data_IF_443823356597
#
_entry.id   IF_443823356597
#
_cell.length_a   1.000
_cell.length_b   1.000
_cell.length_c   1.000
_cell.angle_alpha   90.00
_cell.angle_beta   90.00
_cell.angle_gamma   90.00
#
_symmetry.space_group_name_H-M   'P 1'
#
loop_
_entity.id
_entity.type
_entity.pdbx_description
1 polymer ?
#
# COMPACT_ATOMS: atom_id res chain seq x y z
N UNK A 1 -25.68 -16.26 11.32
CA UNK A 1 -24.66 -16.33 11.53
C UNK A 1 -24.28 -15.17 11.46
N UNK A 2 -23.04 -14.08 12.77
CA UNK A 2 -22.93 -12.87 12.50
C UNK A 2 -21.75 -12.78 11.10
N UNK A 3 -22.08 -11.89 11.26
CA UNK A 3 -20.52 -11.58 10.01
C UNK A 3 -19.81 -10.45 10.81
N UNK A 4 -18.53 -10.52 10.71
CA UNK A 4 -17.10 -9.84 10.77
C UNK A 4 -17.14 -8.57 10.19
N UNK A 5 -16.85 -7.48 10.47
CA UNK A 5 -16.38 -6.25 9.33
C UNK A 5 -15.47 -5.93 9.89
N UNK A 6 -14.80 -4.82 9.04
CA UNK A 6 -13.72 -4.64 9.33
C UNK A 6 -13.54 -2.91 8.54
N UNK A 7 -13.72 -1.63 9.66
CA UNK A 7 -13.87 -0.53 8.64
C UNK A 7 -12.75 0.20 7.98
N UNK A 8 -11.20 -0.78 8.16
CA UNK A 8 -9.96 -0.51 7.29
C UNK A 8 -8.88 -0.65 7.36
N UNK A 9 -8.13 -1.06 6.74
CA UNK A 9 -6.53 -1.52 6.73
C UNK A 9 -5.33 -0.49 6.86
N UNK A 10 -4.05 -0.94 7.37
CA UNK A 10 -3.03 -0.27 7.88
C UNK A 10 -2.46 -0.24 6.53
N UNK A 11 -2.36 1.39 5.13
CA UNK A 11 -2.10 1.07 4.13
C UNK A 11 -0.57 1.27 3.73
N UNK A 12 0.63 1.47 4.75
CA UNK A 12 1.79 2.05 4.80
C UNK A 12 2.72 0.41 4.59
N UNK A 13 1.61 -0.74 4.23
CA UNK A 13 2.79 -1.57 4.39
C UNK A 13 3.81 -2.48 5.18
N UNK A 14 3.94 -3.57 5.41
CA UNK A 14 4.52 -4.25 7.13
C UNK A 14 5.84 -3.77 7.03
N UNK A 15 6.61 -3.17 5.85
CA UNK A 15 7.90 -2.64 5.74
C UNK A 15 7.69 -1.49 5.62
N UNK A 16 6.83 -0.84 5.79
CA UNK A 16 6.84 1.04 5.22
C UNK A 16 7.31 1.26 3.73
N UNK A 17 6.68 -0.25 2.80
CA UNK A 17 6.54 0.46 1.37
C UNK A 17 6.33 1.67 0.71
N UNK A 18 5.06 1.60 1.10
CA UNK A 18 4.45 3.06 0.56
C UNK A 18 5.48 4.30 0.91
N UNK A 19 5.66 4.63 2.48
CA UNK A 19 6.49 5.38 2.82
C UNK A 19 7.85 5.82 1.91
N UNK A 20 8.24 5.02 1.38
CA UNK A 20 9.59 5.02 1.04
C UNK A 20 9.25 4.78 -0.93
N UNK A 21 8.53 4.67 -1.18
CA UNK A 21 7.94 5.18 -2.40
C UNK A 21 7.86 6.53 -2.69
N UNK A 22 6.68 6.81 -1.95
CA UNK A 22 6.28 7.92 -2.03
C UNK A 22 7.28 8.76 -1.85
N UNK A 23 8.25 8.64 -0.55
CA UNK A 23 9.64 10.18 -0.52
C UNK A 23 10.69 9.92 -1.61
N UNK A 24 10.38 8.57 -1.88
CA UNK A 24 11.21 8.47 -3.32
C UNK A 24 10.98 8.88 -4.81
N UNK A 25 9.17 8.94 -4.96
CA UNK A 25 8.33 9.45 -5.35
C UNK A 25 9.17 11.26 -5.61
N UNK A 26 9.01 11.96 -4.52
CA UNK A 26 9.16 13.48 -4.17
C UNK A 26 10.63 13.75 -4.30
N UNK A 27 11.58 12.60 -4.41
CA UNK A 27 12.79 12.91 -4.33
C UNK A 27 13.42 13.03 -5.59
N UNK A 28 12.57 12.61 -6.81
CA UNK A 28 13.01 12.09 -8.16
C UNK A 28 13.36 11.07 -8.64
N UNK A 29 13.40 9.82 -7.20
CA UNK A 29 14.66 8.72 -7.60
C UNK A 29 13.22 7.50 -7.77
N UNK A 30 12.29 7.98 -7.85
CA UNK A 30 11.11 6.88 -8.04
C UNK A 30 10.16 7.51 -9.52
N UNK A 31 9.67 6.95 -10.21
CA UNK A 31 9.18 7.27 -11.45
C UNK A 31 7.52 6.89 -10.76
N UNK A 32 6.41 8.07 -11.12
CA UNK A 32 5.33 7.69 -10.69
C UNK A 32 4.74 7.23 -10.98
N UNK A 33 4.59 6.06 -12.00
CA UNK A 33 4.55 4.45 -12.47
C UNK A 33 4.84 3.41 -10.96
N UNK A 34 5.86 3.90 -11.23
CA UNK A 34 6.63 2.70 -9.71
C UNK A 34 5.94 3.00 -8.52
N UNK A 35 5.59 4.09 -8.04
CA UNK A 35 4.62 4.77 -6.63
C UNK A 35 3.28 4.20 -7.14
N UNK A 36 2.85 4.08 -8.15
CA UNK A 36 1.63 3.77 -8.09
C UNK A 36 1.59 2.08 -8.22
N UNK A 37 2.71 1.49 -8.92
CA UNK A 37 2.67 -0.24 -8.71
C UNK A 37 2.42 -0.42 -7.28
N UNK A 38 3.87 0.33 -6.59
CA UNK A 38 3.70 -0.19 -5.01
C UNK A 38 2.62 -0.19 -4.47
N UNK A 39 1.60 1.00 -4.75
CA UNK A 39 0.29 1.50 -3.80
C UNK A 39 -0.42 -0.01 -4.67
N UNK A 40 -0.53 -0.55 -5.73
CA UNK A 40 -1.13 -1.07 -6.52
C UNK A 40 -0.78 -2.82 -5.54
N UNK A 41 -0.03 -2.99 -5.75
CA UNK A 41 0.37 -4.52 -4.71
C UNK A 41 0.02 -3.90 -3.43
N UNK A 42 0.16 -3.24 -2.71
CA UNK A 42 -0.16 -2.77 -1.55
C UNK A 42 -1.65 -3.41 -0.91
N UNK A 43 -2.98 -2.69 -2.15
CA UNK A 43 -4.25 -2.90 -1.83
C UNK A 43 -4.27 -4.38 -1.82
N UNK A 44 -3.85 -5.50 -3.54
CA UNK A 44 -3.95 -6.83 -3.59
C UNK A 44 -3.41 -7.34 -2.29
N UNK A 45 -2.01 -7.24 -1.95
CA UNK A 45 -1.90 -7.97 -0.42
C UNK A 45 -2.98 -7.71 0.52
N UNK A 46 -3.11 -6.56 1.19
CA UNK A 46 -4.21 -6.05 2.18
C UNK A 46 -5.45 -7.01 1.72
N UNK A 47 -6.34 -6.49 0.72
CA UNK A 47 -7.27 -7.15 0.59
C UNK A 47 -6.94 -9.11 0.75
N UNK A 48 -6.26 -9.65 0.14
CA UNK A 48 -6.13 -11.05 0.05
C UNK A 48 -6.17 -11.88 1.65
N UNK A 49 -5.39 -10.62 2.49
CA UNK A 49 -5.45 -11.05 4.09
C UNK A 49 -6.50 -11.10 4.86
N UNK A 50 -7.62 -10.47 4.01
CA UNK A 50 -8.71 -9.53 5.04
C UNK A 50 -9.73 -11.10 4.74
#
# INVERSE_FOLDING_TARGET
MPISHNLGFPHLGAARELKRATEGYWSGKVSQADLLKTGAALRERHWRLQ
#
